data_IF_040155059242
#
_entry.id   IF_040155059242
#
_cell.length_a   1.000
_cell.length_b   1.000
_cell.length_c   1.000
_cell.angle_alpha   90.00
_cell.angle_beta   90.00
_cell.angle_gamma   90.00
#
_symmetry.space_group_name_H-M   'P 1'
#
loop_
_entity.id
_entity.type
_entity.pdbx_description
1 polymer ?
#
# COMPACT_ATOMS: atom_id res chain seq x y z
N UNK A 1 -29.12 18.99 50.41
CA UNK A 1 -28.33 17.78 48.87
C UNK A 1 -27.42 18.58 48.44
N UNK A 2 -26.43 17.56 48.48
CA UNK A 2 -25.82 16.21 48.27
C UNK A 2 -27.22 15.13 47.91
N UNK A 3 -26.92 14.40 46.91
CA UNK A 3 -25.83 13.63 46.14
C UNK A 3 -26.29 13.70 44.39
N UNK A 4 -25.23 13.15 43.64
CA UNK A 4 -23.95 12.15 42.73
C UNK A 4 -23.04 12.36 41.98
N UNK A 5 -21.97 12.22 41.81
CA UNK A 5 -21.53 11.93 40.97
C UNK A 5 -21.61 10.38 39.79
N UNK A 6 -21.26 10.59 38.65
CA UNK A 6 -21.23 9.17 37.96
C UNK A 6 -20.19 9.60 36.58
N UNK A 7 -18.91 9.97 37.02
CA UNK A 7 -17.84 9.40 35.53
C UNK A 7 -18.22 8.19 35.36
N UNK A 8 -18.16 7.82 33.87
CA UNK A 8 -17.46 7.15 33.32
C UNK A 8 -16.36 6.61 32.61
N UNK A 9 -15.57 5.77 33.38
CA UNK A 9 -14.60 5.48 32.63
C UNK A 9 -13.89 5.29 31.62
N UNK A 10 -12.36 5.64 31.42
CA UNK A 10 -11.30 4.98 30.59
C UNK A 10 -10.56 4.07 31.00
N UNK A 11 -10.38 2.80 31.10
CA UNK A 11 -9.36 1.94 31.39
C UNK A 11 -8.16 2.18 30.04
N UNK A 12 -7.72 3.26 30.24
CA UNK A 12 -6.23 3.53 29.25
C UNK A 12 -4.94 2.24 29.48
N UNK A 13 -5.30 1.34 29.25
CA UNK A 13 -3.76 -0.11 29.13
C UNK A 13 -2.93 0.26 27.73
N UNK A 14 -1.93 0.99 28.62
CA UNK A 14 -0.99 1.46 28.02
C UNK A 14 0.01 0.42 27.51
N UNK A 15 -0.11 0.31 26.17
CA UNK A 15 0.92 -1.19 25.39
C UNK A 15 2.31 -0.22 25.33
N UNK A 16 3.03 -1.31 25.96
CA UNK A 16 4.61 -1.08 25.61
C UNK A 16 5.18 -1.95 25.01
N UNK A 17 5.98 -1.24 24.16
CA UNK A 17 7.03 -2.47 23.37
C UNK A 17 8.19 -2.91 24.55
N UNK A 18 8.31 -4.70 24.14
CA UNK A 18 9.32 -5.05 24.90
C UNK A 18 10.52 -4.90 24.58
N UNK A 19 11.69 -5.16 25.16
CA UNK A 19 13.08 -5.04 24.32
C UNK A 19 13.42 -6.00 23.05
N UNK A 20 13.88 -5.75 22.36
CA UNK A 20 14.35 -7.10 21.23
C UNK A 20 15.07 -7.84 22.41
N UNK A 21 15.50 -9.47 22.17
CA UNK A 21 15.74 -10.21 23.03
C UNK A 21 17.51 -10.46 21.44
N UNK A 22 18.70 -10.51 22.10
CA UNK A 22 19.97 -10.75 21.27
C UNK A 22 20.16 -12.19 20.90
N UNK A 23 20.14 -12.63 19.50
CA UNK A 23 20.43 -13.66 19.02
C UNK A 23 21.75 -14.73 19.43
N UNK A 24 21.90 -15.68 19.76
CA UNK A 24 22.62 -16.69 20.24
C UNK A 24 23.57 -16.97 19.16
N UNK A 25 25.05 -16.64 18.63
CA UNK A 25 25.88 -16.96 17.70
C UNK A 25 26.00 -18.52 17.55
N UNK A 26 25.51 -19.48 16.17
CA UNK A 26 26.10 -20.63 16.56
C UNK A 26 27.30 -20.94 15.83
N UNK A 27 28.22 -21.51 17.40
CA UNK A 27 29.46 -21.70 17.45
C UNK A 27 29.82 -23.16 16.46
N UNK A 28 29.67 -23.38 15.09
CA UNK A 28 30.48 -24.32 14.47
C UNK A 28 31.73 -25.00 14.13
N UNK A 29 31.87 -26.07 14.76
CA UNK A 29 33.12 -26.39 14.89
C UNK A 29 33.96 -26.41 14.32
N UNK A 30 35.25 -26.27 13.83
CA UNK A 30 36.40 -26.39 12.54
C UNK A 30 36.49 -27.89 12.85
N UNK A 31 36.61 -28.65 11.77
CA UNK A 31 37.61 -30.34 11.52
C UNK A 31 38.26 -30.24 11.04
N UNK A 32 39.59 -30.56 11.64
CA UNK A 32 40.95 -30.45 11.37
C UNK A 32 40.81 -32.49 10.48
N UNK A 33 40.78 -32.93 9.29
CA UNK A 33 41.33 -34.01 8.83
C UNK A 33 42.81 -34.06 7.96
N UNK A 34 43.71 -34.39 8.68
CA UNK A 34 44.94 -34.58 7.99
C UNK A 34 44.78 -36.45 6.51
N UNK A 35 45.91 -36.13 6.20
CA UNK A 35 45.53 -36.85 4.92
C UNK A 35 47.19 -36.85 3.91
N UNK A 36 48.15 -36.68 4.02
CA UNK A 36 49.21 -36.91 3.40
C UNK A 36 49.51 -38.61 3.07
N UNK A 37 49.05 -38.61 1.96
CA UNK A 37 49.55 -40.15 1.73
C UNK A 37 49.62 -40.23 0.02
N UNK A 38 50.97 -40.46 -0.81
CA UNK A 38 51.81 -40.88 -1.93
C UNK A 38 51.29 -42.36 -2.15
N UNK A 39 50.96 -42.75 -3.59
CA UNK A 39 51.41 -43.64 -4.17
C UNK A 39 50.16 -44.26 -5.36
N UNK A 40 50.13 -44.30 -6.41
CA UNK A 40 50.56 -45.58 -7.29
C UNK A 40 50.40 -45.21 -8.78
N UNK A 41 51.20 -45.41 -9.44
CA UNK A 41 51.98 -45.42 -10.85
C UNK A 41 51.02 -46.56 -11.48
N UNK A 42 49.91 -46.36 -12.00
CA UNK A 42 48.96 -47.50 -13.34
C UNK A 42 49.04 -46.59 -14.66
N UNK A 43 49.53 -47.04 -15.76
CA UNK A 43 49.35 -47.56 -16.39
C UNK A 43 48.39 -48.00 -17.08
N UNK A 44 47.20 -47.27 -18.42
CA UNK A 44 46.27 -48.43 -18.87
C UNK A 44 45.50 -47.49 -19.52
N UNK A 45 45.30 -47.20 -21.01
CA UNK A 45 44.57 -46.32 -21.78
C UNK A 45 43.35 -47.22 -22.31
N UNK A 46 42.37 -47.41 -21.68
CA UNK A 46 41.05 -47.60 -21.98
C UNK A 46 39.66 -46.72 -22.11
N UNK A 47 39.00 -46.57 -22.93
CA UNK A 47 38.11 -44.94 -23.66
C UNK A 47 37.14 -45.27 -22.28
N UNK A 48 37.63 -43.82 -21.46
CA UNK A 48 36.27 -43.29 -20.72
C UNK A 48 35.74 -42.30 -21.86
N UNK A 49 34.44 -43.02 -22.42
CA UNK A 49 33.78 -41.90 -22.89
C UNK A 49 33.91 -40.87 -21.74
N UNK A 50 34.30 -39.59 -21.79
CA UNK A 50 33.69 -38.57 -21.42
C UNK A 50 32.27 -38.42 -21.80
N UNK A 51 31.40 -38.57 -20.82
CA UNK A 51 30.00 -37.97 -20.55
C UNK A 51 30.66 -36.52 -19.77
N UNK A 52 30.21 -35.62 -21.05
CA UNK A 52 30.45 -34.08 -19.80
C UNK A 52 29.54 -34.05 -19.20
N UNK A 53 30.72 -34.13 -17.85
CA UNK A 53 30.00 -33.45 -16.63
C UNK A 53 29.56 -31.92 -16.65
N UNK A 54 28.23 -32.17 -16.84
CA UNK A 54 27.40 -30.97 -16.65
C UNK A 54 28.29 -29.69 -16.04
N UNK A 55 28.06 -28.48 -16.43
CA UNK A 55 28.44 -27.45 -15.70
C UNK A 55 27.97 -26.82 -14.81
N UNK A 56 27.07 -27.88 -14.03
CA UNK A 56 25.71 -27.45 -12.81
C UNK A 56 26.42 -26.13 -12.36
N UNK A 57 27.50 -25.42 -11.94
CA UNK A 57 27.82 -24.16 -11.62
C UNK A 57 27.51 -23.16 -12.55
N UNK A 58 27.38 -23.34 -14.00
CA UNK A 58 26.43 -22.45 -14.62
C UNK A 58 24.87 -22.54 -14.62
N UNK A 59 24.43 -23.72 -14.58
CA UNK A 59 22.78 -24.00 -14.56
C UNK A 59 22.18 -23.44 -13.09
N UNK A 60 22.81 -23.49 -12.32
CA UNK A 60 22.58 -23.30 -10.97
C UNK A 60 22.40 -21.33 -10.61
N UNK A 61 22.99 -20.74 -11.17
CA UNK A 61 23.64 -19.54 -11.19
C UNK A 61 22.72 -18.81 -11.92
N UNK A 62 22.28 -19.44 -13.51
CA UNK A 62 21.34 -19.26 -14.64
C UNK A 62 20.09 -18.45 -14.06
N UNK A 63 19.62 -20.11 -12.94
CA UNK A 63 18.21 -19.70 -12.44
C UNK A 63 18.12 -19.50 -11.31
N UNK A 64 19.06 -19.04 -10.50
CA UNK A 64 19.02 -17.64 -9.51
C UNK A 64 18.66 -16.45 -9.84
N UNK A 65 19.55 -15.99 -11.09
CA UNK A 65 19.19 -15.19 -11.87
C UNK A 65 17.88 -14.85 -12.88
N UNK A 66 17.43 -15.90 -13.06
CA UNK A 66 16.11 -15.48 -13.72
C UNK A 66 14.89 -15.95 -12.58
N UNK A 67 15.46 -16.36 -11.60
CA UNK A 67 14.30 -16.17 -10.21
C UNK A 67 14.19 -15.04 -9.79
N UNK A 68 15.09 -14.18 -9.67
CA UNK A 68 15.83 -13.01 -8.65
C UNK A 68 14.97 -11.64 -10.27
N UNK A 69 15.14 -12.26 -11.46
CA UNK A 69 14.57 -10.84 -12.22
C UNK A 69 13.16 -10.97 -12.36
N UNK A 70 12.46 -12.28 -12.35
CA UNK A 70 10.90 -12.69 -12.10
C UNK A 70 10.56 -12.05 -10.98
N UNK A 71 11.15 -12.00 -9.35
CA UNK A 71 10.51 -11.34 -8.29
C UNK A 71 10.84 -9.89 -8.76
N UNK A 72 11.97 -9.09 -9.21
CA UNK A 72 11.94 -7.94 -8.87
C UNK A 72 10.95 -7.71 -10.19
N UNK A 73 10.89 -8.02 -11.28
CA UNK A 73 9.72 -8.22 -12.28
C UNK A 73 8.16 -8.27 -11.48
N UNK A 74 7.89 -9.15 -10.81
CA UNK A 74 6.63 -9.02 -10.15
C UNK A 74 6.41 -7.66 -8.61
N UNK A 75 7.68 -7.68 -8.19
CA UNK A 75 7.65 -6.30 -7.93
C UNK A 75 7.77 -4.74 -7.86
N UNK A 76 8.16 -4.75 -9.05
CA UNK A 76 8.39 -3.66 -9.88
C UNK A 76 6.67 -3.37 -10.46
N UNK A 77 5.71 -4.50 -10.67
CA UNK A 77 4.53 -4.33 -10.93
C UNK A 77 3.48 -4.12 -9.95
N UNK A 78 3.43 -4.91 -8.73
CA UNK A 78 2.79 -4.98 -7.65
C UNK A 78 2.89 -3.27 -7.27
N UNK A 79 4.25 -2.58 -7.14
CA UNK A 79 4.35 -1.33 -6.34
C UNK A 79 3.83 -0.31 -7.09
N UNK A 80 3.80 -0.29 -8.91
CA UNK A 80 3.11 0.24 -9.63
C UNK A 80 1.67 0.26 -9.51
N UNK A 81 1.08 -0.86 -9.43
CA UNK A 81 -0.81 -1.28 -9.13
C UNK A 81 -0.75 -0.87 -7.79
N UNK A 82 -0.29 -1.00 -6.96
CA UNK A 82 -0.59 -0.20 -5.39
C UNK A 82 -0.13 1.61 -5.26
N UNK A 83 1.13 1.89 -5.59
CA UNK A 83 0.92 3.33 -6.25
C UNK A 83 -0.42 3.62 -6.71
N UNK A 84 -0.80 3.37 -7.97
CA UNK A 84 -2.19 3.47 -8.63
C UNK A 84 -3.36 3.51 -7.45
N UNK A 85 -3.39 2.25 -7.12
CA UNK A 85 -4.50 2.31 -6.29
C UNK A 85 -4.40 3.10 -4.90
N UNK A 86 -3.96 3.48 -4.57
CA UNK A 86 -3.60 4.53 -3.46
C UNK A 86 -3.72 6.00 -3.93
N UNK A 87 -3.44 6.57 -5.10
CA UNK A 87 -4.23 7.47 -5.57
C UNK A 87 -5.35 7.62 -6.14
N UNK A 88 -6.05 6.71 -6.78
CA UNK A 88 -7.90 6.16 -6.55
C UNK A 88 -8.64 6.49 -4.85
N UNK A 89 -7.82 5.77 -4.13
CA UNK A 89 -8.19 5.59 -2.77
C UNK A 89 -8.47 7.00 -2.14
N UNK A 90 -7.13 8.10 -2.62
CA UNK A 90 -6.99 9.03 -2.03
C UNK A 90 -7.91 10.56 -3.00
N UNK A 91 -8.06 10.02 -4.17
CA UNK A 91 -9.26 10.84 -4.60
C UNK A 91 -11.02 10.98 -4.00
N UNK A 92 -11.18 9.70 -3.54
CA UNK A 92 -12.09 9.16 -2.85
C UNK A 92 -12.54 9.68 -1.80
N UNK A 93 -11.24 9.76 -0.88
CA UNK A 93 -11.13 9.83 0.67
C UNK A 93 -11.71 11.42 0.52
N UNK A 94 -10.83 12.24 -0.56
CA UNK A 94 -11.06 14.05 -0.66
C UNK A 94 -12.58 14.19 -1.16
N UNK A 95 -13.04 13.23 -2.02
CA UNK A 95 -14.46 13.63 -2.60
C UNK A 95 -15.46 13.35 -1.45
N UNK A 96 -15.18 12.47 -0.27
CA UNK A 96 -16.01 12.08 0.77
C UNK A 96 -15.97 13.33 1.73
N UNK A 97 -14.92 13.45 2.09
CA UNK A 97 -14.69 14.87 2.83
C UNK A 97 -15.03 16.10 2.24
N UNK A 98 -14.71 16.53 1.25
CA UNK A 98 -15.60 17.33 0.61
C UNK A 98 -17.17 17.38 0.52
N UNK A 99 -17.93 16.43 0.08
CA UNK A 99 -19.18 16.25 0.20
C UNK A 99 -19.75 16.23 1.53
N UNK A 100 -19.04 15.60 2.68
CA UNK A 100 -19.67 15.97 4.22
C UNK A 100 -19.14 17.67 4.67
N UNK A 101 -18.37 18.13 4.43
CA UNK A 101 -17.52 19.79 4.79
C UNK A 101 -19.07 20.24 3.96
N UNK A 102 -19.41 20.45 2.80
CA UNK A 102 -20.38 21.35 1.84
C UNK A 102 -22.07 21.19 2.63
N UNK A 103 -22.06 19.52 3.07
CA UNK A 103 -23.01 19.09 4.28
C UNK A 103 -23.55 20.15 5.11
N UNK A 104 -22.69 20.17 5.93
CA UNK A 104 -22.51 20.29 7.44
C UNK A 104 -22.37 22.13 6.85
N UNK A 105 -21.54 23.00 5.98
CA UNK A 105 -22.13 24.16 5.78
C UNK A 105 -23.43 24.51 5.21
N UNK A 106 -23.93 23.71 4.43
CA UNK A 106 -25.58 23.71 4.04
C UNK A 106 -26.39 23.73 5.01
N UNK A 107 -26.40 22.91 6.23
CA UNK A 107 -26.83 23.09 7.06
C UNK A 107 -26.79 24.15 8.16
N UNK A 108 -25.55 24.60 8.39
CA UNK A 108 -24.98 25.87 9.01
C UNK A 108 -25.53 26.96 8.37
N UNK A 109 -26.51 27.11 7.02
CA UNK A 109 -27.01 28.31 6.38
C UNK A 109 -25.94 29.05 5.34
N UNK A 110 -24.52 28.14 4.98
CA UNK A 110 -23.50 28.78 3.87
C UNK A 110 -23.31 27.85 2.95
N UNK A 111 -22.61 28.62 2.04
CA UNK A 111 -22.44 27.76 0.76
C UNK A 111 -21.94 26.97 1.16
N UNK A 112 -22.19 25.52 1.00
CA UNK A 112 -21.63 23.98 1.01
C UNK A 112 -21.24 23.98 -0.16
N UNK A 113 -20.45 24.32 -1.62
CA UNK A 113 -19.98 24.60 -2.42
C UNK A 113 -18.82 24.77 -2.28
N UNK A 114 -18.78 26.22 -1.73
CA UNK A 114 -17.67 26.98 -1.40
C UNK A 114 -16.88 25.71 -0.29
N UNK A 115 -17.49 25.25 0.48
CA UNK A 115 -16.46 25.07 1.78
C UNK A 115 -16.02 23.36 1.02
N UNK A 116 -17.12 23.08 -0.24
CA UNK A 116 -16.68 21.36 -0.55
C UNK A 116 -15.55 21.78 -1.50
N UNK A 117 -14.91 23.13 -2.08
CA UNK A 117 -13.87 23.52 -2.77
C UNK A 117 -12.82 23.44 -2.01
N UNK A 118 -13.11 24.34 -0.79
CA UNK A 118 -11.98 24.53 0.51
C UNK A 118 -11.21 23.12 0.69
N UNK A 119 -11.76 22.08 1.12
CA UNK A 119 -11.96 20.99 1.10
C UNK A 119 -11.00 20.40 0.17
N UNK A 120 -11.31 20.23 -0.60
CA UNK A 120 -11.29 19.51 -1.95
C UNK A 120 -9.60 19.71 -2.30
N UNK A 121 -9.54 21.03 -2.31
CA UNK A 121 -7.98 21.82 -2.66
C UNK A 121 -6.80 21.40 -1.47
N UNK A 122 -7.57 21.57 -0.04
CA UNK A 122 -6.95 20.96 0.77
C UNK A 122 -5.90 19.20 1.00
N UNK A 123 -7.25 18.90 0.35
CA UNK A 123 -6.97 17.40 0.30
C UNK A 123 -6.16 17.10 -1.06
N UNK A 124 -5.66 18.25 -2.14
CA UNK A 124 -4.71 17.96 -3.61
C UNK A 124 -5.72 17.28 -4.81
N UNK A 125 -7.20 18.06 -4.29
CA UNK A 125 -8.09 17.43 -5.53
C UNK A 125 -8.63 19.06 -6.05
N UNK A 126 -9.47 18.64 -7.35
CA UNK A 126 -9.94 19.99 -7.39
C UNK A 126 -11.55 19.45 -8.04
N UNK A 127 -12.58 20.57 -7.35
CA UNK A 127 -14.19 20.33 -7.76
C UNK A 127 -13.95 20.32 -8.93
N UNK A 128 -14.74 19.51 -9.59
CA UNK A 128 -14.87 19.86 -11.02
C UNK A 128 -16.39 20.05 -11.55
N UNK A 129 -17.54 19.93 -10.62
CA UNK A 129 -18.63 19.75 -10.50
C UNK A 129 -19.46 19.82 -8.96
N UNK A 130 -20.39 20.51 -8.29
CA UNK A 130 -20.83 20.74 -7.49
C UNK A 130 -22.28 20.82 -7.46
N UNK A 131 -23.34 20.08 -6.85
CA UNK A 131 -24.38 20.20 -7.38
C UNK A 131 -25.36 20.31 -5.81
N UNK A 132 -26.52 20.87 -5.59
CA UNK A 132 -26.85 20.90 -4.04
C UNK A 132 -28.22 20.55 -4.45
N UNK A 133 -28.91 19.58 -4.27
CA UNK A 133 -30.75 19.41 -4.61
C UNK A 133 -31.28 19.09 -3.30
N UNK A 134 -32.48 20.22 -3.23
CA UNK A 134 -33.01 20.14 -2.22
C UNK A 134 -33.68 21.05 -1.14
N UNK A 135 -34.00 21.11 0.03
CA UNK A 135 -34.34 22.67 0.76
C UNK A 135 -33.40 22.49 1.74
N UNK A 136 -33.99 23.29 2.64
CA UNK A 136 -33.17 23.52 4.05
C UNK A 136 -32.84 22.04 5.08
N UNK A 137 -33.70 21.20 5.21
CA UNK A 137 -33.86 20.52 6.13
C UNK A 137 -33.43 19.18 4.82
N UNK A 138 -33.83 18.87 3.73
CA UNK A 138 -33.80 17.61 2.88
C UNK A 138 -32.89 18.07 1.63
N UNK A 139 -31.91 17.56 1.82
CA UNK A 139 -30.66 18.03 0.58
C UNK A 139 -29.57 17.04 0.62
N UNK A 140 -29.27 16.75 -0.37
CA UNK A 140 -28.09 16.02 -1.37
C UNK A 140 -26.94 17.17 -1.71
N UNK A 141 -26.03 17.14 -1.36
CA UNK A 141 -25.11 17.59 -1.80
C UNK A 141 -23.97 16.79 -2.59
N UNK A 142 -24.21 17.07 -4.10
CA UNK A 142 -23.30 16.16 -5.47
C UNK A 142 -21.64 16.54 -5.33
N UNK A 143 -20.61 16.20 -5.11
CA UNK A 143 -19.42 16.77 -5.24
C UNK A 143 -18.44 15.62 -6.64
N UNK A 144 -17.91 16.62 -7.39
CA UNK A 144 -16.74 15.83 -8.60
C UNK A 144 -15.85 16.14 -8.44
N UNK A 145 -14.50 15.38 -7.80
CA UNK A 145 -13.59 15.95 -7.83
C UNK A 145 -12.39 15.63 -8.87
N UNK A 146 -11.55 16.26 -9.21
CA UNK A 146 -10.62 15.36 -9.68
C UNK A 146 -8.91 15.12 -9.34
N UNK A 147 -8.33 14.48 -9.13
CA UNK A 147 -7.13 14.28 -8.68
C UNK A 147 -6.39 14.34 -9.96
N UNK A 148 -5.12 15.22 -10.12
CA UNK A 148 -3.59 14.99 -10.72
C UNK A 148 -3.16 13.26 -10.41
N UNK A 149 -2.67 12.93 -10.84
CA UNK A 149 -1.83 11.62 -10.70
C UNK A 149 -0.68 11.73 -11.37
N UNK A 150 0.94 12.19 -11.10
CA UNK A 150 2.18 11.77 -11.72
C UNK A 150 2.12 10.61 -12.45
N UNK A 151 2.45 11.40 -14.03
CA UNK A 151 2.77 9.96 -15.24
C UNK A 151 3.72 9.11 -14.85
N UNK A 152 3.60 8.35 -14.14
CA UNK A 152 4.04 6.88 -13.78
C UNK A 152 4.56 6.18 -14.58
N UNK A 153 3.84 5.90 -15.58
CA UNK A 153 3.77 5.09 -16.63
C UNK A 153 3.39 5.34 -18.39
N UNK A 154 4.06 5.29 -19.09
CA UNK A 154 2.79 6.06 -20.73
C UNK A 154 1.54 4.77 -20.95
N UNK A 155 0.83 5.91 -21.25
CA UNK A 155 -0.53 5.29 -21.70
C UNK A 155 -1.51 5.21 -19.89
N UNK A 156 -1.34 5.46 -18.57
CA UNK A 156 -2.21 5.84 -17.50
C UNK A 156 -3.05 7.32 -17.73
N UNK A 157 -4.00 7.19 -17.28
CA UNK A 157 -4.51 8.47 -17.00
C UNK A 157 -4.13 9.31 -16.31
N UNK A 158 -3.62 10.84 -16.97
CA UNK A 158 -2.89 11.86 -16.10
C UNK A 158 -3.83 12.37 -14.71
N UNK A 159 -5.36 11.67 -14.80
CA UNK A 159 -6.20 12.23 -13.55
C UNK A 159 -7.15 11.18 -13.34
N UNK A 160 -7.14 11.05 -12.13
CA UNK A 160 -8.28 10.57 -11.56
C UNK A 160 -9.72 11.25 -11.10
N UNK A 161 -10.76 10.97 -11.76
CA UNK A 161 -12.09 11.59 -11.03
C UNK A 161 -12.70 10.31 -10.29
N UNK A 162 -13.26 11.18 -9.05
CA UNK A 162 -14.20 10.69 -8.19
C UNK A 162 -15.38 11.82 -7.66
N UNK A 163 -16.25 10.99 -7.15
CA UNK A 163 -17.59 11.77 -7.08
C UNK A 163 -18.27 11.11 -5.77
N UNK A 164 -18.26 12.20 -4.64
CA UNK A 164 -19.38 11.72 -3.49
C UNK A 164 -20.40 12.70 -3.73
N UNK A 165 -21.51 11.93 -2.69
CA UNK A 165 -22.88 12.28 -2.34
C UNK A 165 -22.73 12.46 -0.74
N UNK A 166 -23.74 13.96 0.08
CA UNK A 166 -23.77 13.60 1.63
C UNK A 166 -24.97 14.44 1.66
N UNK A 167 -25.39 14.37 3.03
CA UNK A 167 -26.88 15.39 3.13
C UNK A 167 -28.18 14.26 3.65
N UNK A 168 -28.85 14.72 4.34
CA UNK A 168 -30.00 13.74 5.28
C UNK A 168 -30.61 13.04 3.89
N UNK A 169 -30.50 12.31 3.65
CA UNK A 169 -31.59 11.28 2.79
C UNK A 169 -32.95 10.81 3.99
N UNK A 170 -34.16 11.48 3.64
CA UNK A 170 -34.85 11.18 4.30
C UNK A 170 -35.48 9.50 3.75
N UNK A 171 -35.49 9.01 4.59
CA UNK A 171 -36.50 7.59 3.11
C UNK A 171 -37.61 8.05 3.43
N UNK A 172 -38.56 7.54 1.98
CA UNK A 172 -39.80 8.26 1.89
C UNK A 172 -40.80 7.30 2.89
N UNK A 173 -41.73 7.79 3.32
CA UNK A 173 -42.56 6.91 4.13
C UNK A 173 -43.19 5.62 3.60
#
# INVERSE_FOLDING_TARGET
>A
MITNSRRRGSGGTRWTPGPPTPGRPAAGRLRPQGGAGIGHTGHGPAGRRLLPLRDERGSGTMLMVGAMIVITVLAFVGTTVAGYAVSVHQARSAADLAALSGAVARSDGTDGCAAAKSIARANRATVTDCDVVGDQLDFVITVQVRQEVPPLMPGLPRSVAAKAHAGPVSSPP
#
